data_IF_274735470653
#
_entry.id   IF_274735470653
#
_cell.length_a   1.000
_cell.length_b   1.000
_cell.length_c   1.000
_cell.angle_alpha   90.00
_cell.angle_beta   90.00
_cell.angle_gamma   90.00
#
_symmetry.space_group_name_H-M   'P 1'
#
loop_
_entity.id
_entity.type
_entity.pdbx_description
1 polymer ?
#
# COMPACT_ATOMS: atom_id res chain seq x y z
N UNK A 1 9.57 13.85 0.27
CA UNK A 1 8.80 13.81 2.14
C UNK A 1 7.48 14.63 1.37
N UNK A 2 6.34 13.89 1.91
CA UNK A 2 5.01 14.45 1.85
C UNK A 2 4.75 15.40 3.29
N UNK A 3 5.05 16.64 2.86
CA UNK A 3 4.86 17.58 3.69
C UNK A 3 3.40 18.41 3.46
N UNK A 4 2.43 17.35 2.60
CA UNK A 4 0.99 18.28 1.87
C UNK A 4 0.17 17.47 3.30
N UNK A 5 -0.83 18.06 3.62
CA UNK A 5 -2.21 17.66 4.65
C UNK A 5 -2.56 16.49 3.89
N UNK A 6 -2.90 15.47 5.04
CA UNK A 6 -2.88 14.04 4.60
C UNK A 6 -4.55 13.75 4.45
N UNK A 7 -5.24 13.65 2.91
CA UNK A 7 -6.67 13.39 2.63
C UNK A 7 -7.23 12.43 3.90
N UNK A 8 -8.11 12.78 4.74
CA UNK A 8 -8.63 11.54 5.90
C UNK A 8 -10.21 11.42 5.23
N UNK A 9 -10.92 10.39 5.00
CA UNK A 9 -11.89 10.15 4.83
C UNK A 9 -12.24 9.63 6.63
N UNK A 10 -13.56 10.17 6.99
CA UNK A 10 -13.87 10.09 8.06
C UNK A 10 -14.82 8.80 8.20
N UNK A 11 -15.39 8.65 7.65
CA UNK A 11 -17.04 7.42 7.57
C UNK A 11 -17.21 8.02 9.33
N UNK A 12 -17.69 6.20 9.44
CA UNK A 12 -17.98 5.97 10.95
C UNK A 12 -16.79 5.93 12.29
N UNK A 13 -15.87 6.76 11.49
CA UNK A 13 -14.68 6.43 12.33
C UNK A 13 -14.93 7.00 13.77
N UNK A 14 -15.53 7.63 14.14
CA UNK A 14 -15.98 8.56 15.43
C UNK A 14 -16.50 7.35 16.39
N UNK A 15 -17.19 6.59 15.71
CA UNK A 15 -17.88 5.55 16.38
C UNK A 15 -17.10 4.37 16.96
N UNK A 16 -16.39 4.47 15.74
CA UNK A 16 -15.23 3.04 15.78
C UNK A 16 -14.40 3.29 17.10
N UNK A 17 -13.59 4.74 17.13
CA UNK A 17 -12.70 5.49 18.24
C UNK A 17 -13.44 5.31 19.34
N UNK A 18 -14.97 5.38 19.55
CA UNK A 18 -15.41 5.13 21.06
C UNK A 18 -15.44 3.67 21.60
N UNK A 19 -15.37 2.75 20.81
CA UNK A 19 -15.50 1.09 20.91
C UNK A 19 -13.67 0.68 21.06
N UNK A 20 -12.59 1.36 20.31
CA UNK A 20 -11.18 1.25 20.45
C UNK A 20 -10.56 1.70 21.64
N UNK A 21 -9.30 0.59 21.98
CA UNK A 21 -8.91 0.94 23.03
C UNK A 21 -7.32 0.92 22.28
N UNK A 22 -6.97 0.66 21.19
CA UNK A 22 -5.33 1.00 20.40
C UNK A 22 -5.67 1.00 18.98
N UNK A 23 -5.10 2.47 18.97
CA UNK A 23 -5.34 2.03 17.05
C UNK A 23 -3.68 2.25 16.65
N UNK A 24 -3.61 0.97 15.71
CA UNK A 24 -1.98 0.80 15.22
C UNK A 24 -2.19 1.25 13.84
N UNK A 25 -1.13 2.27 13.28
CA UNK A 25 -0.53 2.34 12.38
C UNK A 25 0.26 1.60 11.53
N UNK A 26 0.54 1.20 10.43
CA UNK A 26 1.23 0.17 9.68
C UNK A 26 1.39 0.86 8.32
N UNK A 27 2.81 1.05 8.83
CA UNK A 27 4.17 1.58 7.29
C UNK A 27 4.57 0.47 7.38
N UNK A 28 5.70 0.36 5.58
CA UNK A 28 6.30 -0.58 5.40
C UNK A 28 7.83 0.22 5.54
N UNK A 29 7.76 1.51 6.44
CA UNK A 29 9.45 1.83 6.63
C UNK A 29 8.88 3.29 7.07
N UNK A 30 9.24 3.31 8.44
CA UNK A 30 9.17 5.28 9.14
C UNK A 30 10.45 5.28 8.93
N UNK A 31 10.73 6.70 8.68
CA UNK A 31 12.18 7.32 8.15
C UNK A 31 12.45 7.77 8.93
N UNK A 32 11.18 8.85 8.83
CA UNK A 32 11.78 10.59 10.26
C UNK A 32 10.51 10.72 11.26
N UNK A 33 9.48 9.62 10.94
CA UNK A 33 8.51 9.91 11.89
C UNK A 33 7.49 11.05 11.29
N UNK A 34 7.96 11.86 10.90
CA UNK A 34 7.07 13.13 10.83
C UNK A 34 6.09 13.40 9.58
N UNK A 35 5.26 12.09 8.91
CA UNK A 35 4.08 11.84 8.35
C UNK A 35 3.28 11.50 9.25
N UNK A 36 3.73 10.68 10.23
CA UNK A 36 3.33 9.81 11.16
C UNK A 36 2.58 10.76 12.14
N UNK A 37 3.65 11.80 13.04
CA UNK A 37 3.49 12.57 13.75
C UNK A 37 1.72 13.83 13.35
N UNK A 38 2.60 13.98 12.16
CA UNK A 38 1.53 15.24 11.13
C UNK A 38 -0.21 14.61 11.44
N UNK A 39 -0.64 13.53 10.93
CA UNK A 39 -0.80 12.57 10.60
C UNK A 39 -2.49 12.66 12.13
N UNK A 40 -1.59 11.96 12.86
CA UNK A 40 -1.79 11.76 14.36
C UNK A 40 -2.29 13.12 14.76
N UNK A 41 -1.86 14.37 14.75
CA UNK A 41 -1.98 15.84 15.20
C UNK A 41 -3.46 15.89 14.36
N UNK A 42 -3.62 15.90 12.94
CA UNK A 42 -4.87 16.16 12.45
C UNK A 42 -5.75 15.29 12.58
N UNK A 43 -5.02 14.04 13.10
CA UNK A 43 -6.84 13.02 13.42
C UNK A 43 -7.26 13.42 14.80
N UNK A 44 -6.11 13.41 15.37
CA UNK A 44 -6.68 14.43 16.99
C UNK A 44 -7.81 15.98 17.11
N UNK A 45 -7.27 16.24 16.18
CA UNK A 45 -7.87 17.75 15.79
C UNK A 45 -9.17 17.89 15.55
N UNK A 46 -9.32 16.55 14.45
CA UNK A 46 -10.95 15.97 14.10
C UNK A 46 -11.17 15.41 15.02
N UNK A 47 -10.82 14.46 15.98
CA UNK A 47 -11.46 13.25 16.63
C UNK A 47 -10.44 13.30 17.79
N UNK A 48 -10.97 14.12 19.34
CA UNK A 48 -10.45 14.48 19.91
C UNK A 48 -10.00 12.85 21.00
N UNK A 49 -11.35 12.25 20.97
CA UNK A 49 -11.10 10.72 21.25
C UNK A 49 -9.79 10.09 21.23
N UNK A 50 -8.89 10.25 19.99
CA UNK A 50 -8.18 9.60 19.66
C UNK A 50 -6.77 10.04 20.62
N UNK A 51 -7.02 10.95 21.33
CA UNK A 51 -5.75 11.17 22.32
C UNK A 51 -5.83 10.68 23.76
N UNK A 52 -6.96 10.18 24.19
CA UNK A 52 -7.20 8.95 24.96
C UNK A 52 -6.65 7.31 24.54
N UNK A 53 -6.50 7.14 23.52
CA UNK A 53 -5.80 5.99 22.70
C UNK A 53 -4.67 5.92 23.15
N UNK A 54 -4.16 4.62 22.81
CA UNK A 54 -3.17 3.40 23.20
C UNK A 54 -2.79 3.84 21.23
N UNK A 55 -1.68 5.08 21.15
CA UNK A 55 -0.97 4.82 19.61
C UNK A 55 0.15 4.08 19.75
N UNK A 56 0.34 2.96 18.50
CA UNK A 56 1.43 2.44 17.97
C UNK A 56 1.80 2.36 16.61
N UNK A 57 2.77 2.59 16.26
CA UNK A 57 3.21 2.69 14.35
C UNK A 57 3.88 1.50 14.86
N UNK A 58 3.37 0.41 13.89
CA UNK A 58 4.52 -0.65 13.40
C UNK A 58 4.66 -0.49 11.34
N UNK A 59 5.94 -0.92 11.49
CA UNK A 59 6.83 -0.89 10.28
C UNK A 59 7.82 -2.60 10.72
N UNK A 60 7.79 -2.65 8.67
CA UNK A 60 8.69 -3.56 8.90
C UNK A 60 10.52 -2.96 8.87
N UNK A 61 10.48 -1.60 8.34
CA UNK A 61 11.70 -0.61 8.56
C UNK A 61 11.56 0.35 9.56
N UNK A 62 12.52 0.93 10.45
CA UNK A 62 12.69 1.82 11.23
C UNK A 62 13.73 2.05 11.10
N UNK A 63 13.99 3.75 10.43
CA UNK A 63 15.34 4.25 10.33
C UNK A 63 14.94 5.97 11.42
N UNK A 64 14.52 6.09 11.94
CA UNK A 64 14.57 6.98 13.19
C UNK A 64 15.39 7.26 13.67
N UNK A 65 16.10 8.62 13.75
CA UNK A 65 17.16 8.92 14.82
C UNK A 65 16.43 8.66 16.39
N UNK A 66 17.65 8.68 17.59
CA UNK A 66 16.67 9.01 18.94
C UNK A 66 16.30 9.93 19.10
N UNK A 67 16.38 11.42 19.03
CA UNK A 67 16.02 12.54 18.68
C UNK A 67 13.86 12.38 18.29
N UNK A 68 14.42 11.84 17.02
CA UNK A 68 12.93 11.56 16.40
C UNK A 68 12.14 10.66 16.89
N UNK A 69 12.49 9.77 17.53
CA UNK A 69 11.83 9.00 18.27
C UNK A 69 11.08 8.70 19.76
N UNK A 70 12.24 10.06 20.27
CA UNK A 70 11.66 10.86 21.66
C UNK A 70 10.28 11.70 20.91
N UNK A 71 10.70 12.65 19.72
CA UNK A 71 9.34 13.56 19.27
C UNK A 71 8.25 12.41 18.97
N UNK A 72 8.22 11.02 18.17
CA UNK A 72 7.28 10.09 18.47
C UNK A 72 6.69 9.80 19.57
N UNK A 73 7.43 9.61 20.65
CA UNK A 73 6.99 9.41 21.72
C UNK A 73 6.10 10.62 22.77
N UNK A 74 6.65 11.48 22.92
CA UNK A 74 6.30 12.95 22.93
C UNK A 74 4.60 13.60 21.94
N UNK A 75 4.13 12.88 20.96
CA UNK A 75 3.28 12.34 20.22
C UNK A 75 2.62 11.31 20.60
N UNK A 76 2.96 10.18 21.74
CA UNK A 76 1.97 9.35 22.49
C UNK A 76 2.20 8.53 21.35
N UNK A 77 3.43 8.38 20.45
CA UNK A 77 3.15 7.23 19.97
C UNK A 77 4.42 6.06 19.94
N UNK A 78 4.05 5.43 20.03
CA UNK A 78 5.05 4.14 20.46
C UNK A 78 5.23 3.37 18.90
N UNK A 79 6.50 3.06 19.02
CA UNK A 79 7.01 2.59 17.58
C UNK A 79 7.46 1.03 17.73
N UNK A 80 7.27 -0.11 16.82
CA UNK A 80 7.40 -1.12 16.75
C UNK A 80 7.50 -1.43 15.30
N UNK A 81 9.07 -2.33 15.64
CA UNK A 81 9.29 -2.70 13.67
C UNK A 81 10.26 -4.00 13.80
N UNK A 82 10.34 -4.28 12.60
CA UNK A 82 11.18 -5.95 12.35
C UNK A 82 12.66 -5.50 12.48
N UNK A 83 13.05 -4.84 11.88
CA UNK A 83 14.39 -4.33 11.14
C UNK A 83 14.67 -2.71 11.79
N UNK A 84 15.71 -2.39 12.58
CA UNK A 84 16.02 -1.04 12.44
C UNK A 84 17.38 -0.84 12.40
N UNK A 85 17.68 0.11 10.96
CA UNK A 85 18.49 0.65 10.33
C UNK A 85 18.91 2.41 10.84
N UNK A 86 20.22 2.52 10.83
CA UNK A 86 20.64 4.10 11.39
C UNK A 86 20.46 4.64 9.83
N UNK A 87 19.94 6.08 10.43
CA UNK A 87 19.60 7.01 8.97
C UNK A 87 21.11 7.29 8.41
N UNK A 88 21.46 6.90 6.96
CA UNK A 88 22.59 6.96 6.45
C UNK A 88 22.59 8.29 5.36
N UNK A 89 23.26 8.82 5.18
CA UNK A 89 23.42 10.01 4.46
C UNK A 89 24.15 10.06 2.63
N UNK A 90 23.10 9.31 1.99
CA UNK A 90 24.19 8.52 0.38
C UNK A 90 24.17 9.94 -0.44
N UNK A 91 23.88 11.29 -0.35
CA UNK A 91 23.46 12.58 -1.11
C UNK A 91 25.19 12.48 -1.55
N UNK A 92 26.55 13.01 -1.27
CA UNK A 92 27.64 12.47 -1.52
C UNK A 92 28.24 11.23 -2.46
N UNK A 93 27.38 9.57 -2.32
CA UNK A 93 27.33 8.77 -3.23
C UNK A 93 26.43 9.14 -4.48
N UNK A 94 25.73 9.67 -4.90
CA UNK A 94 24.51 9.87 -5.84
C UNK A 94 24.79 11.08 -6.12
N UNK A 95 25.84 11.99 -5.70
CA UNK A 95 26.05 13.64 -6.08
C UNK A 95 25.82 13.54 -8.10
N UNK A 96 26.77 12.42 -8.23
CA UNK A 96 27.21 12.33 -9.75
C UNK A 96 25.94 11.31 -10.79
N UNK A 97 25.04 11.28 -9.85
CA UNK A 97 24.01 10.26 -10.66
C UNK A 97 23.25 10.68 -11.39
N UNK A 98 23.14 10.63 -13.15
CA UNK A 98 21.75 11.37 -13.83
C UNK A 98 20.47 10.06 -13.61
N UNK A 99 19.49 11.04 -12.81
CA UNK A 99 18.66 10.27 -12.85
C UNK A 99 17.81 10.61 -14.62
N UNK A 100 17.22 9.72 -15.27
CA UNK A 100 17.30 9.54 -16.48
C UNK A 100 15.21 9.50 -16.74
N UNK A 101 14.78 10.60 -17.01
CA UNK A 101 13.31 10.49 -17.03
C UNK A 101 12.91 9.02 -18.24
N UNK A 102 11.66 8.26 -17.60
CA UNK A 102 11.39 7.37 -18.54
C UNK A 102 11.09 7.91 -19.46
N UNK A 103 11.38 7.09 -20.69
CA UNK A 103 10.58 7.98 -21.92
C UNK A 103 9.24 7.85 -22.07
N UNK A 104 8.28 8.87 -22.78
CA UNK A 104 7.21 8.73 -22.69
C UNK A 104 6.81 7.02 -23.03
N UNK A 105 5.45 6.51 -22.92
CA UNK A 105 5.52 5.34 -22.98
C UNK A 105 4.53 5.59 -25.05
N UNK A 106 5.10 4.97 -25.47
CA UNK A 106 4.67 4.81 -27.24
C UNK A 106 3.15 4.18 -27.14
N UNK A 107 2.31 4.62 -27.49
CA UNK A 107 1.00 3.97 -27.31
C UNK A 107 1.09 2.77 -28.35
N UNK A 108 1.46 1.73 -28.29
CA UNK A 108 0.95 0.90 -28.80
C UNK A 108 -0.01 -0.19 -29.09
N UNK A 109 -0.72 -0.29 -30.06
CA UNK A 109 -1.67 -0.84 -30.61
C UNK A 109 -2.37 -2.49 -29.62
N UNK A 110 -1.71 -2.08 -28.43
CA UNK A 110 -2.41 -3.45 -27.84
C UNK A 110 -4.04 -3.69 -28.25
N UNK A 111 -4.19 -5.30 -28.64
CA UNK A 111 -5.58 -5.84 -28.35
C UNK A 111 -5.80 -6.12 -27.35
N UNK A 112 -6.74 -5.74 -26.48
CA UNK A 112 -6.99 -5.93 -24.98
C UNK A 112 -8.79 -6.15 -25.12
N UNK A 113 -9.09 -7.55 -24.32
CA UNK A 113 -11.07 -7.58 -24.32
C UNK A 113 -10.73 -6.75 -23.28
N UNK A 114 -12.13 -5.98 -22.46
CA UNK A 114 -12.17 -5.51 -21.76
C UNK A 114 -13.55 -6.51 -21.17
N UNK A 115 -13.85 -6.59 -19.99
CA UNK A 115 -14.96 -7.06 -19.52
C UNK A 115 -15.82 -6.31 -18.18
N UNK A 116 -17.13 -6.04 -18.21
CA UNK A 116 -17.61 -5.42 -17.04
C UNK A 116 -17.98 -7.07 -16.45
N UNK A 117 -17.76 -7.00 -15.17
CA UNK A 117 -18.45 -8.16 -13.97
C UNK A 117 -19.68 -7.95 -13.53
N UNK A 118 -20.63 -8.50 -13.70
CA UNK A 118 -21.72 -8.48 -13.00
C UNK A 118 -21.33 -8.78 -11.60
N UNK A 119 -22.38 -7.91 -10.75
CA UNK A 119 -22.20 -7.73 -9.40
C UNK A 119 -22.08 -6.38 -9.24
N UNK A 120 -21.94 -6.38 -7.28
CA UNK A 120 -21.75 -5.28 -6.62
C UNK A 120 -20.54 -4.36 -6.68
N UNK A 121 -19.71 -5.03 -7.12
CA UNK A 121 -18.28 -4.41 -7.53
C UNK A 121 -17.45 -4.33 -6.65
N UNK A 122 -16.14 -4.08 -6.42
CA UNK A 122 -15.63 -4.45 -5.72
C UNK A 122 -15.32 -2.74 -4.22
N UNK A 123 -15.60 -3.55 -3.16
CA UNK A 123 -15.41 -2.06 -2.28
C UNK A 123 -14.44 -0.91 -2.19
N UNK A 124 -14.50 -0.33 -2.07
CA UNK A 124 -13.10 0.76 -1.75
C UNK A 124 -12.46 0.53 -0.72
N UNK A 125 -10.98 0.28 -0.96
CA UNK A 125 -10.39 0.37 0.30
C UNK A 125 -10.24 1.02 1.37
N UNK A 126 -9.92 2.27 0.81
CA UNK A 126 -10.02 3.20 1.68
C UNK A 126 -11.31 4.31 2.34
N UNK A 127 -12.64 3.50 2.08
CA UNK A 127 -13.62 3.68 2.66
C UNK A 127 -14.35 2.75 3.29
N UNK A 128 -13.43 1.40 3.71
CA UNK A 128 -14.20 0.11 4.34
C UNK A 128 -13.35 0.18 5.68
N UNK A 129 -14.10 -0.04 6.51
CA UNK A 129 -13.62 0.06 7.54
C UNK A 129 -13.26 -1.48 8.45
N UNK A 130 -14.05 -2.40 7.87
CA UNK A 130 -13.54 -3.79 8.43
C UNK A 130 -12.79 -4.69 7.26
N UNK A 131 -11.96 -4.92 7.54
CA UNK A 131 -11.00 -5.48 6.46
C UNK A 131 -11.43 -7.23 6.16
N UNK A 132 -12.59 -7.94 7.06
CA UNK A 132 -13.31 -8.82 6.16
C UNK A 132 -14.20 -8.44 5.34
N UNK A 133 -14.59 -7.50 5.52
CA UNK A 133 -15.71 -7.27 4.56
C UNK A 133 -14.95 -6.75 3.14
N UNK A 134 -14.38 -6.40 3.10
CA UNK A 134 -13.21 -5.87 1.86
C UNK A 134 -12.73 -6.87 1.62
N UNK A 135 -11.88 -8.03 2.09
CA UNK A 135 -11.73 -9.66 1.99
C UNK A 135 -12.70 -10.05 1.12
N UNK A 136 -13.93 -10.39 1.42
CA UNK A 136 -15.26 -10.94 1.08
C UNK A 136 -15.39 -10.55 -0.12
N UNK A 137 -15.82 -9.00 -0.11
CA UNK A 137 -15.97 -8.40 -1.68
C UNK A 137 -14.33 -8.86 -2.27
N UNK A 138 -13.46 -8.59 -2.43
CA UNK A 138 -11.70 -9.07 -3.42
C UNK A 138 -12.25 -10.65 -3.69
N UNK A 139 -12.95 -11.46 -2.95
CA UNK A 139 -13.13 -13.00 -3.07
C UNK A 139 -14.38 -13.11 -4.33
N UNK A 140 -15.35 -12.46 -3.82
CA UNK A 140 -16.39 -12.31 -4.56
C UNK A 140 -16.20 -11.93 -6.52
N UNK A 141 -15.16 -10.46 -6.26
CA UNK A 141 -14.75 -10.58 -7.26
C UNK A 141 -13.93 -11.26 -8.06
N UNK A 142 -12.82 -12.11 -6.92
CA UNK A 142 -12.08 -12.99 -8.07
C UNK A 142 -12.93 -14.16 -8.56
N UNK A 143 -13.91 -14.50 -7.68
CA UNK A 143 -15.09 -15.80 -8.49
C UNK A 143 -15.60 -15.36 -9.65
N UNK A 144 -15.79 -13.86 -9.56
CA UNK A 144 -16.83 -13.36 -10.87
C UNK A 144 -15.97 -13.34 -12.32
N UNK A 145 -14.56 -13.21 -11.80
CA UNK A 145 -13.57 -13.23 -12.67
C UNK A 145 -13.26 -14.68 -13.21
N UNK A 146 -13.17 -15.53 -12.20
CA UNK A 146 -12.90 -17.11 -13.28
C UNK A 146 -14.37 -17.24 -13.96
N UNK A 147 -15.75 -17.07 -13.55
CA UNK A 147 -16.91 -17.95 -13.83
C UNK A 147 -17.28 -17.00 -14.72
N UNK A 148 -16.62 -15.64 -15.48
CA UNK A 148 -17.30 -15.39 -16.68
C UNK A 148 -16.42 -14.58 -17.56
N UNK A 149 -15.14 -14.30 -17.34
CA UNK A 149 -14.24 -14.12 -18.00
C UNK A 149 -13.02 -14.72 -18.41
N UNK A 150 -12.56 -15.68 -17.38
CA UNK A 150 -11.47 -16.69 -17.92
C UNK A 150 -12.09 -17.84 -18.74
N UNK A 151 -11.30 -18.18 -19.54
CA UNK A 151 -11.67 -19.86 -19.65
C UNK A 151 -11.07 -20.55 -18.85
N UNK A 152 -11.52 -21.63 -19.38
CA UNK A 152 -10.68 -23.15 -18.69
C UNK A 152 -9.32 -22.79 -17.71
N UNK A 153 -9.03 -23.25 -17.11
CA UNK A 153 -7.39 -22.37 -16.19
C UNK A 153 -6.42 -23.21 -16.87
N UNK A 154 -6.83 -24.67 -17.38
CA UNK A 154 -5.87 -25.35 -18.50
C UNK A 154 -5.48 -24.85 -19.48
N UNK A 155 -6.24 -23.56 -20.20
CA UNK A 155 -5.95 -23.33 -21.33
C UNK A 155 -5.65 -21.43 -21.28
N UNK A 156 -4.93 -21.28 -20.29
CA UNK A 156 -4.55 -19.93 -19.70
C UNK A 156 -2.85 -20.03 -19.73
N UNK A 157 -2.10 -21.27 -20.21
CA UNK A 157 -0.62 -21.26 -19.80
C UNK A 157 -0.23 -20.46 -18.71
N UNK A 158 0.77 -20.01 -18.70
CA UNK A 158 1.45 -19.14 -17.90
C UNK A 158 0.89 -17.78 -17.77
N UNK A 159 0.46 -17.28 -16.95
CA UNK A 159 -0.23 -15.75 -16.27
C UNK A 159 0.45 -14.82 -15.51
N UNK A 160 0.25 -14.21 -15.92
CA UNK A 160 0.59 -12.44 -15.13
C UNK A 160 -0.61 -11.93 -14.71
N UNK A 161 -1.21 -12.03 -13.42
CA UNK A 161 -1.88 -10.72 -12.90
C UNK A 161 -1.45 -9.76 -12.46
N UNK A 162 -1.80 -9.11 -12.90
CA UNK A 162 -1.48 -7.24 -12.63
C UNK A 162 -2.30 -6.70 -11.75
N UNK A 163 -2.41 -6.24 -10.86
CA UNK A 163 -2.85 -5.50 -10.21
C UNK A 163 -2.11 -3.74 -9.86
N UNK A 164 -3.71 -2.76 -10.26
CA UNK A 164 -3.28 -1.77 -10.42
C UNK A 164 -3.69 -0.50 -9.47
N UNK A 165 -2.56 0.41 -8.68
CA UNK A 165 -2.77 1.44 -7.62
C UNK A 165 -3.21 0.31 -6.77
N UNK A 166 -4.41 0.49 -5.85
CA UNK A 166 -5.40 0.07 -4.72
C UNK A 166 -5.46 -1.21 -5.26
N UNK A 167 -5.78 -1.90 -6.36
CA UNK A 167 -6.09 -3.08 -6.93
C UNK A 167 -5.05 -4.16 -6.52
N UNK A 168 -4.07 -4.15 -6.00
CA UNK A 168 -2.88 -5.06 -5.55
C UNK A 168 -3.96 -6.52 -4.69
N UNK A 169 -4.34 -6.09 -4.00
CA UNK A 169 -5.07 -7.14 -3.10
C UNK A 169 -6.03 -7.70 -4.06
N UNK A 170 -6.99 -7.48 -4.17
CA UNK A 170 -7.96 -8.46 -5.16
C UNK A 170 -7.06 -9.12 -6.53
N UNK A 171 -5.87 -8.55 -7.16
CA UNK A 171 -4.95 -9.29 -7.75
C UNK A 171 -4.48 -10.24 -7.36
N UNK A 172 -4.02 -10.40 -6.06
CA UNK A 172 -3.49 -11.69 -5.33
C UNK A 172 -4.40 -12.66 -5.08
N UNK A 173 -5.80 -12.12 -5.25
CA UNK A 173 -6.76 -13.08 -4.30
C UNK A 173 -6.88 -14.07 -5.85
N UNK A 174 -6.83 -13.30 -6.85
CA UNK A 174 -7.17 -13.72 -8.40
C UNK A 174 -5.88 -15.27 -8.91
N UNK A 175 -4.92 -14.35 -8.06
CA UNK A 175 -3.54 -15.16 -8.67
C UNK A 175 -3.78 -16.18 -7.45
N UNK A 176 -3.65 -16.19 -6.82
CA UNK A 176 -3.80 -17.61 -5.37
C UNK A 176 -4.75 -18.41 -6.09
N UNK A 177 -6.04 -18.07 -6.42
CA UNK A 177 -7.39 -19.08 -7.39
C UNK A 177 -6.86 -19.74 -8.21
N UNK A 178 -6.37 -18.56 -9.05
CA UNK A 178 -5.70 -19.99 -10.31
C UNK A 178 -4.56 -20.69 -10.12
N UNK A 179 -3.58 -20.50 -8.88
CA UNK A 179 -2.78 -21.24 -8.66
C UNK A 179 -3.17 -22.78 -8.23
N UNK A 180 -4.50 -22.42 -6.94
CA UNK A 180 -4.57 -23.76 -6.75
C UNK A 180 -5.85 -24.38 -8.21
N UNK A 181 -6.07 -23.98 -8.86
CA UNK A 181 -6.66 -24.41 -9.67
C UNK A 181 -5.35 -24.96 -10.93
N UNK A 182 -4.28 -24.93 -10.71
CA UNK A 182 -3.20 -26.00 -11.32
C UNK A 182 -2.67 -24.51 -12.14
N UNK A 183 -3.19 -23.33 -12.90
CA UNK A 183 -2.42 -22.53 -13.80
C UNK A 183 -1.16 -22.46 -12.99
N UNK A 184 0.21 -22.04 -13.98
CA UNK A 184 1.55 -21.35 -13.24
C UNK A 184 1.39 -19.60 -13.48
N UNK A 185 1.10 -18.94 -12.29
CA UNK A 185 0.54 -17.91 -12.16
C UNK A 185 1.81 -17.09 -11.21
N UNK A 186 1.78 -16.18 -11.97
CA UNK A 186 3.09 -14.87 -11.70
C UNK A 186 1.83 -13.72 -11.21
N UNK A 187 2.36 -12.91 -10.26
CA UNK A 187 1.25 -11.52 -9.80
C UNK A 187 2.63 -10.40 -9.62
N UNK A 188 2.19 -9.37 -10.15
CA UNK A 188 2.97 -8.04 -10.07
C UNK A 188 1.84 -6.78 -9.93
N UNK A 189 2.37 -5.61 -9.56
CA UNK A 189 1.41 -4.35 -9.34
C UNK A 189 2.74 -3.08 -10.56
N UNK A 190 1.29 -2.49 -10.98
CA UNK A 190 1.60 -1.58 -11.68
C UNK A 190 1.23 -0.38 -11.05
N UNK A 191 2.34 0.19 -9.78
CA UNK A 191 2.49 0.86 -9.55
C UNK A 191 3.37 2.32 -9.63
N UNK A 192 3.21 3.32 -9.20
CA UNK A 192 4.33 4.94 -9.17
C UNK A 192 5.50 4.16 -8.56
N UNK A 193 6.12 4.07 -8.75
CA UNK A 193 7.47 4.43 -8.08
C UNK A 193 8.34 5.76 -7.96
N UNK A 194 8.39 5.65 -6.73
CA UNK A 194 9.23 7.32 -6.37
C UNK A 194 10.73 6.70 -6.45
N UNK A 195 11.00 5.81 -7.37
CA UNK A 195 12.67 5.27 -7.92
C UNK A 195 12.95 5.72 -9.36
N UNK A 196 13.82 6.35 -9.17
CA UNK A 196 14.49 6.89 -10.57
C UNK A 196 15.04 6.06 -11.39
N UNK A 197 14.90 6.43 -12.59
CA UNK A 197 16.09 5.46 -13.82
C UNK A 197 17.34 6.26 -13.37
N UNK A 198 18.20 5.16 -13.52
CA UNK A 198 19.69 5.77 -13.39
C UNK A 198 20.65 4.75 -13.85
N UNK A 199 21.66 4.94 -14.91
CA UNK A 199 22.55 4.40 -15.96
C UNK A 199 23.64 4.01 -14.64
N UNK A 200 23.75 4.51 -13.46
CA UNK A 200 24.79 4.23 -12.44
C UNK A 200 25.42 2.73 -12.16
N UNK A 201 26.23 2.66 -12.12
CA UNK A 201 27.15 1.22 -12.00
C UNK A 201 26.81 0.30 -10.81
N UNK A 202 26.41 -0.89 -11.33
CA UNK A 202 25.28 -1.37 -9.54
C UNK A 202 24.26 -0.90 -9.09
N UNK A 203 23.73 -0.39 -9.78
CA UNK A 203 22.02 0.42 -9.45
C UNK A 203 21.07 -0.37 -10.33
N UNK A 204 20.28 -1.35 -9.46
CA UNK A 204 19.25 -2.89 -9.51
C UNK A 204 18.12 -1.84 -10.94
N UNK A 205 17.88 -0.82 -11.05
CA UNK A 205 16.72 -0.49 -11.76
C UNK A 205 17.31 0.56 -13.48
#
# INVERSE_FOLDING_TARGET
>A
SHAAEQKLWGGDLDALLQETDTVLFVDDEISTGKTLRNMVAQLTRRWPALGEKTLVAASLLNRVTPEQEEALADAGITCRCLVRLPQEDHTAQVADWTVTEAPPAVPQNLSFRQETLPGEGLLDPRKTLRIGAYDSSCQAVAEAMLSHTLGPVETLGKTLVLGTEECMYPALILGEKLERLGAEVYCHATTRSPIGLCDAPGYPI
#
